data_IF_156070673186
#
_entry.id   IF_156070673186
#
_cell.length_a   1.000
_cell.length_b   1.000
_cell.length_c   1.000
_cell.angle_alpha   90.00
_cell.angle_beta   90.00
_cell.angle_gamma   90.00
#
_symmetry.space_group_name_H-M   'P 1'
#
loop_
_entity.id
_entity.type
_entity.pdbx_description
1 polymer ?
#
# COMPACT_ATOMS: atom_id res chain seq x y z
N UNK A 1 50.49 26.97 9.95
CA UNK A 1 49.20 26.89 9.25
C UNK A 1 48.78 25.64 9.02
N UNK A 2 48.57 24.94 9.34
CA UNK A 2 48.30 23.29 9.06
C UNK A 2 46.71 22.74 9.83
N UNK A 3 45.72 23.93 9.67
CA UNK A 3 44.13 23.18 10.14
C UNK A 3 43.33 23.20 9.26
N UNK A 4 43.41 23.34 8.07
CA UNK A 4 42.22 23.44 7.40
C UNK A 4 41.88 21.51 6.77
N UNK A 5 43.35 20.58 6.41
CA UNK A 5 43.07 19.28 6.13
C UNK A 5 42.37 17.97 7.34
N UNK A 6 42.66 18.62 8.40
CA UNK A 6 41.70 17.59 9.23
C UNK A 6 40.54 17.96 9.77
N UNK A 7 40.12 19.04 9.43
CA UNK A 7 38.52 19.31 9.30
C UNK A 7 37.70 18.84 8.13
N UNK A 8 38.59 18.36 7.04
CA UNK A 8 38.12 17.48 5.83
C UNK A 8 37.86 16.00 5.91
N UNK A 9 39.38 15.54 6.64
CA UNK A 9 39.08 14.40 7.07
C UNK A 9 37.95 13.99 7.78
N UNK A 10 37.94 14.70 9.11
CA UNK A 10 36.31 14.08 9.87
C UNK A 10 34.96 14.11 9.03
N UNK A 11 34.86 15.37 8.49
CA UNK A 11 33.96 15.60 7.26
C UNK A 11 33.37 14.16 6.37
N UNK A 12 34.73 13.83 5.99
CA UNK A 12 34.59 12.48 4.95
C UNK A 12 34.22 11.28 5.81
N UNK A 13 34.62 11.22 6.97
CA UNK A 13 34.92 9.97 7.78
C UNK A 13 32.72 9.72 8.39
N UNK A 14 32.65 11.51 8.71
CA UNK A 14 30.82 11.14 9.09
C UNK A 14 30.08 10.38 7.80
N UNK A 15 30.25 10.78 6.72
CA UNK A 15 29.45 10.70 5.44
C UNK A 15 29.69 9.56 5.21
N UNK A 16 30.62 8.13 4.43
CA UNK A 16 30.77 7.11 5.30
C UNK A 16 30.16 6.14 5.85
N UNK A 17 29.58 6.85 7.09
CA UNK A 17 29.16 5.91 8.28
C UNK A 17 27.23 5.70 7.85
N UNK A 18 26.80 6.64 7.08
CA UNK A 18 25.85 6.89 6.74
C UNK A 18 24.82 6.09 5.54
N UNK A 19 26.12 5.00 4.94
CA UNK A 19 25.59 4.56 3.86
C UNK A 19 25.34 2.63 4.74
N UNK A 20 24.02 2.52 5.63
CA UNK A 20 23.07 1.56 6.01
C UNK A 20 22.70 1.13 4.23
N UNK A 21 23.36 0.50 4.00
CA UNK A 21 22.65 -0.97 2.71
C UNK A 21 21.23 -0.93 2.87
N UNK A 22 20.73 -0.45 2.20
CA UNK A 22 19.27 -0.58 2.14
C UNK A 22 19.11 -1.76 1.47
N UNK A 23 19.13 -3.39 2.01
CA UNK A 23 18.63 -4.23 2.08
C UNK A 23 16.62 -4.17 1.66
N UNK A 24 16.83 -3.56 0.41
CA UNK A 24 15.55 -4.32 -0.16
C UNK A 24 15.04 -5.43 -0.14
N UNK A 25 14.64 -6.14 0.51
CA UNK A 25 13.67 -7.24 1.28
C UNK A 25 12.62 -7.27 0.81
N UNK A 26 12.27 -8.65 0.13
CA UNK A 26 11.12 -9.24 -0.07
C UNK A 26 10.16 -8.95 0.97
N UNK A 27 9.13 -8.71 0.93
CA UNK A 27 8.38 -8.82 2.19
C UNK A 27 7.61 -10.54 2.02
N UNK A 28 7.74 -11.37 2.78
CA UNK A 28 7.10 -12.37 2.84
C UNK A 28 6.01 -13.00 3.41
N UNK A 29 5.84 -12.43 4.56
CA UNK A 29 5.00 -12.71 5.12
C UNK A 29 4.28 -11.77 5.93
N UNK A 30 3.20 -11.71 6.79
CA UNK A 30 2.33 -10.90 7.73
C UNK A 30 3.77 -10.09 8.98
N UNK A 31 4.12 -11.57 9.59
CA UNK A 31 5.44 -11.06 10.21
C UNK A 31 6.19 -9.80 10.05
N UNK A 32 6.82 -10.11 9.34
CA UNK A 32 7.87 -9.29 8.21
C UNK A 32 7.04 -7.61 7.83
N UNK A 33 6.09 -7.92 6.91
CA UNK A 33 5.17 -7.01 7.18
C UNK A 33 4.52 -5.81 8.72
N UNK A 34 4.53 -6.25 9.41
CA UNK A 34 4.06 -5.90 10.74
C UNK A 34 5.48 -5.23 11.00
N UNK A 35 6.85 -5.56 10.88
CA UNK A 35 8.66 -4.85 11.40
C UNK A 35 8.11 -3.56 10.39
N UNK A 36 7.54 -3.43 9.54
CA UNK A 36 7.59 -2.22 8.56
C UNK A 36 6.83 -0.84 9.65
N UNK A 37 6.12 -1.01 10.50
CA UNK A 37 5.32 0.05 10.65
C UNK A 37 4.77 0.70 9.82
N UNK A 38 3.60 1.69 9.86
CA UNK A 38 2.46 2.37 9.65
C UNK A 38 3.10 2.92 8.45
N UNK A 39 3.82 3.66 8.28
CA UNK A 39 4.44 4.59 7.35
C UNK A 39 4.87 3.41 6.11
N UNK A 40 6.15 2.63 6.59
CA UNK A 40 6.75 1.44 5.77
C UNK A 40 5.54 0.97 5.00
N UNK A 41 4.44 0.03 5.84
CA UNK A 41 3.24 -0.79 4.97
C UNK A 41 2.30 0.09 4.17
N UNK A 42 2.09 1.91 4.49
CA UNK A 42 1.49 2.38 3.64
C UNK A 42 2.56 2.92 2.43
N UNK A 43 3.69 3.23 2.36
CA UNK A 43 4.94 3.01 1.21
C UNK A 43 4.91 1.91 0.40
N UNK A 44 4.93 0.72 0.59
CA UNK A 44 5.42 -0.53 0.47
C UNK A 44 3.50 -1.14 -0.42
N UNK A 45 2.44 -0.65 0.20
CA UNK A 45 0.78 -0.64 -0.12
C UNK A 45 0.99 -0.11 -1.10
N UNK A 46 1.32 1.32 -1.70
CA UNK A 46 1.32 1.71 -2.71
C UNK A 46 2.22 1.40 -3.72
N UNK A 47 3.36 0.93 -3.86
CA UNK A 47 4.42 0.37 -4.20
C UNK A 47 4.07 -0.84 -4.85
N UNK A 48 2.76 -1.63 -4.48
CA UNK A 48 2.19 -2.90 -4.84
C UNK A 48 0.84 -2.05 -5.60
N UNK A 49 0.64 -1.46 -5.25
CA UNK A 49 -0.63 -0.93 -5.97
C UNK A 49 -0.26 0.25 -7.66
N UNK A 50 1.00 0.92 -7.71
CA UNK A 50 1.55 1.68 -8.73
C UNK A 50 1.82 0.32 -9.75
N UNK A 51 2.40 -1.05 -9.05
CA UNK A 51 2.73 -1.71 -10.27
C UNK A 51 1.86 -2.66 -10.76
N UNK A 52 0.46 -2.68 -10.01
CA UNK A 52 -0.33 -3.43 -10.34
C UNK A 52 -1.02 -2.56 -11.63
N UNK A 53 -1.09 -1.19 -11.71
CA UNK A 53 -1.37 0.13 -12.43
C UNK A 53 -1.31 -0.27 -13.75
N UNK A 54 -0.04 -0.67 -14.19
CA UNK A 54 1.05 -0.47 -15.09
C UNK A 54 0.23 -1.28 -16.24
N UNK A 55 -0.38 -0.46 -17.42
CA UNK A 55 -0.86 -0.90 -18.53
C UNK A 55 0.33 -1.69 -18.97
N UNK A 56 0.62 -3.15 -18.95
CA UNK A 56 1.01 -4.09 -20.27
C UNK A 56 -0.07 -4.58 -21.09
N UNK A 57 0.27 -4.07 -22.55
CA UNK A 57 -0.56 -4.43 -24.04
C UNK A 57 -1.17 -6.08 -24.03
N UNK A 58 -0.60 -6.88 -23.07
CA UNK A 58 -0.24 -8.37 -23.35
C UNK A 58 -1.01 -9.47 -23.72
N UNK A 59 -2.43 -9.00 -22.60
CA UNK A 59 -3.85 -9.11 -22.90
C UNK A 59 -4.67 -8.47 -22.51
N UNK A 60 -6.10 -8.66 -23.08
CA UNK A 60 -7.21 -7.79 -22.36
C UNK A 60 -7.60 -7.91 -20.74
N UNK A 61 -7.77 -9.21 -20.01
CA UNK A 61 -7.52 -8.94 -18.55
C UNK A 61 -6.37 -8.31 -18.15
N UNK A 62 -5.43 -8.22 -18.18
CA UNK A 62 -4.41 -7.55 -17.50
C UNK A 62 -4.78 -6.17 -17.96
N UNK A 63 -4.94 -5.34 -18.86
CA UNK A 63 -5.78 -4.69 -19.29
C UNK A 63 -6.66 -3.91 -18.24
N UNK A 64 -8.00 -4.63 -18.71
CA UNK A 64 -9.01 -4.04 -17.55
C UNK A 64 -8.85 -3.88 -16.64
N UNK A 65 -7.81 -4.83 -15.52
CA UNK A 65 -7.43 -5.29 -14.39
C UNK A 65 -6.84 -3.66 -14.22
N UNK A 66 -6.02 -3.30 -15.05
CA UNK A 66 -5.15 -2.26 -14.42
C UNK A 66 -5.89 -0.78 -14.39
N UNK A 67 -6.77 -0.88 -15.34
CA UNK A 67 -8.25 0.35 -15.82
C UNK A 67 -8.57 0.71 -14.51
N UNK A 68 -9.05 -0.81 -14.21
CA UNK A 68 -10.31 -0.68 -13.27
C UNK A 68 -9.44 -0.60 -11.01
N UNK A 69 -8.24 -0.43 -11.69
CA UNK A 69 -7.80 -0.31 -10.42
C UNK A 69 -7.05 1.39 -10.65
N UNK A 70 -7.00 2.04 -11.31
CA UNK A 70 -6.45 3.08 -12.08
C UNK A 70 -7.94 3.68 -11.45
N UNK A 71 -8.74 3.91 -11.93
CA UNK A 71 -10.35 4.13 -11.69
C UNK A 71 -10.61 4.36 -9.93
N UNK A 72 -10.41 3.17 -9.49
CA UNK A 72 -10.29 2.49 -7.95
C UNK A 72 -9.97 3.63 -7.73
N UNK A 73 -8.33 3.93 -7.87
CA UNK A 73 -7.41 4.70 -6.90
C UNK A 73 -8.21 6.15 -7.42
N UNK A 74 -8.27 6.70 -8.22
CA UNK A 74 -9.07 8.00 -8.26
C UNK A 74 -10.21 8.28 -7.88
N UNK A 75 -11.59 7.27 -7.94
CA UNK A 75 -12.35 7.07 -7.16
C UNK A 75 -12.58 7.19 -5.64
N UNK A 76 -11.69 6.60 -5.05
CA UNK A 76 -11.08 6.95 -3.88
C UNK A 76 -10.32 7.74 -3.09
N UNK A 77 -9.55 8.24 -3.71
CA UNK A 77 -8.79 9.25 -3.50
C UNK A 77 -7.89 8.37 -2.82
N UNK A 78 -7.32 7.49 -3.16
CA UNK A 78 -6.57 6.10 -2.35
C UNK A 78 -5.25 7.11 -1.89
N UNK A 79 -5.14 6.42 -0.79
CA UNK A 79 -3.91 6.33 -0.04
C UNK A 79 -3.17 5.29 0.18
N UNK A 80 -1.73 5.27 0.51
CA UNK A 80 -1.26 4.05 0.95
C UNK A 80 -1.38 3.67 2.31
N UNK A 81 -1.83 4.40 3.41
CA UNK A 81 -2.56 3.58 4.92
C UNK A 81 -4.06 3.06 4.32
N UNK A 82 -5.03 3.35 3.36
CA UNK A 82 -5.68 2.93 2.86
C UNK A 82 -5.57 1.17 2.57
N UNK A 83 -4.52 1.18 1.81
CA UNK A 83 -4.37 -0.07 1.00
C UNK A 83 -3.72 -0.80 2.35
N UNK A 84 -2.77 -0.34 2.77
CA UNK A 84 -2.54 -0.66 4.22
C UNK A 84 -3.31 -1.40 5.07
N UNK A 85 -4.39 -0.94 6.01
CA UNK A 85 -5.23 -1.30 6.18
C UNK A 85 -5.81 -2.37 5.03
N UNK A 86 -6.33 -2.90 4.36
CA UNK A 86 -6.79 -3.57 3.88
C UNK A 86 -6.12 -4.76 3.80
N UNK A 87 -4.53 -4.92 3.27
CA UNK A 87 -3.63 -5.91 3.67
C UNK A 87 -3.97 -6.24 5.47
N UNK A 88 -3.82 -5.20 6.38
CA UNK A 88 -4.03 -5.52 7.95
C UNK A 88 -5.24 -6.14 7.85
N UNK A 89 -6.63 -5.98 7.71
CA UNK A 89 -7.54 -6.69 7.78
C UNK A 89 -7.87 -8.28 6.93
N UNK A 90 -7.27 -8.47 6.15
CA UNK A 90 -6.88 -9.48 5.03
C UNK A 90 -6.46 -10.52 6.16
N UNK A 91 -4.78 -9.97 6.82
CA UNK A 91 -4.34 -10.97 7.64
C UNK A 91 -4.73 -11.27 9.15
N UNK A 92 -6.09 -10.33 9.60
CA UNK A 92 -6.76 -10.11 11.37
C UNK A 92 -7.81 -11.73 10.60
N UNK A 93 -8.39 -11.05 9.29
CA UNK A 93 -9.66 -11.72 9.10
C UNK A 93 -9.07 -13.61 8.45
N UNK A 94 -8.20 -13.70 7.80
CA UNK A 94 -7.12 -14.71 7.61
C UNK A 94 -6.37 -15.43 8.31
N UNK A 95 -5.99 -15.94 9.51
CA UNK A 95 -4.80 -16.32 10.36
C UNK A 95 -3.75 -17.36 9.58
N UNK A 96 -4.73 -17.87 8.80
CA UNK A 96 -4.24 -18.81 7.79
C UNK A 96 -3.14 -18.82 6.79
N UNK A 97 -3.24 -17.37 6.22
CA UNK A 97 -2.77 -16.93 5.43
C UNK A 97 -1.59 -16.18 5.91
N UNK A 98 -1.26 -16.00 7.02
CA UNK A 98 0.25 -15.50 7.50
C UNK A 98 1.09 -15.56 6.80
N UNK A 99 0.82 -16.80 6.90
CA UNK A 99 2.54 -17.33 5.89
C UNK A 99 2.55 -16.40 4.16
N UNK A 100 1.47 -15.47 3.92
CA UNK A 100 1.12 -15.47 2.58
C UNK A 100 1.98 -14.04 2.59
N UNK A 101 2.20 -13.78 1.40
CA UNK A 101 3.09 -12.22 1.15
C UNK A 101 1.62 -10.97 0.77
N UNK A 102 2.26 -10.00 1.08
CA UNK A 102 1.40 -8.92 1.24
C UNK A 102 0.72 -8.54 0.02
N UNK A 103 1.13 -8.89 -1.37
CA UNK A 103 0.72 -8.94 -2.39
C UNK A 103 -0.42 -9.58 -2.86
N UNK A 104 -0.53 -10.79 -2.29
CA UNK A 104 -1.65 -12.19 -2.19
C UNK A 104 -3.01 -11.54 -1.32
N UNK A 105 -2.36 -10.92 0.22
CA UNK A 105 -3.42 -10.07 0.72
C UNK A 105 -3.89 -8.60 0.05
N UNK A 106 -3.20 -7.80 -0.67
CA UNK A 106 -3.63 -6.85 -1.73
C UNK A 106 -4.88 -7.15 -3.02
N UNK A 107 -4.50 -8.83 -3.28
CA UNK A 107 -5.44 -9.43 -4.43
C UNK A 107 -6.32 -9.56 -3.86
N UNK A 108 -6.60 -10.64 -2.61
CA UNK A 108 -7.79 -11.32 -1.73
C UNK A 108 -8.71 -10.12 -1.02
N UNK A 109 -8.19 -9.32 -0.85
CA UNK A 109 -8.77 -8.24 -0.21
C UNK A 109 -9.07 -6.93 -1.17
N UNK A 110 -8.46 -6.22 -1.00
CA UNK A 110 -8.08 -4.91 -1.43
C UNK A 110 -8.54 -4.68 -3.49
N UNK A 111 -8.12 -5.72 -3.96
CA UNK A 111 -8.44 -5.86 -5.18
C UNK A 111 -9.81 -6.45 -5.39
N UNK A 112 -10.22 -7.70 -5.18
CA UNK A 112 -11.28 -8.81 -5.21
C UNK A 112 -12.14 -7.63 -4.23
N UNK A 113 -11.71 -7.27 -3.14
CA UNK A 113 -13.27 -6.67 -2.50
C UNK A 113 -13.47 -5.31 -2.60
N UNK A 114 -12.71 -4.22 -2.43
CA UNK A 114 -12.44 -2.54 -2.63
C UNK A 114 -12.91 -2.45 -4.04
N UNK A 115 -12.24 -2.79 -5.20
CA UNK A 115 -11.97 -2.26 -6.22
C UNK A 115 -12.61 -2.93 -7.70
N UNK A 116 -13.56 -3.84 -6.95
CA UNK A 116 -14.18 -5.07 -7.64
C UNK A 116 -15.32 -4.27 -8.44
N UNK A 117 -15.75 -3.43 -8.23
CA UNK A 117 -16.74 -2.73 -9.15
C UNK A 117 -16.35 -1.71 -10.17
N UNK A 118 -15.42 -1.28 -9.72
CA UNK A 118 -14.41 -0.57 -10.75
C UNK A 118 -13.69 -1.68 -11.63
N UNK A 119 -13.16 -2.73 -11.89
CA UNK A 119 -12.54 -3.66 -12.28
C UNK A 119 -13.51 -4.02 -13.27
N UNK A 120 -14.87 -4.30 -12.18
CA UNK A 120 -15.98 -5.14 -13.44
C UNK A 120 -16.03 -4.48 -14.51
N UNK A 121 -16.55 -2.97 -14.19
CA UNK A 121 -16.92 -2.10 -15.15
C UNK A 121 -15.85 -1.63 -16.35
N UNK A 122 -14.37 -2.10 -16.33
CA UNK A 122 -13.84 -1.79 -16.97
C UNK A 122 -13.38 -2.95 -17.65
N UNK A 123 -13.75 -4.80 -16.84
CA UNK A 123 -14.04 -5.37 -17.82
C UNK A 123 -15.18 -5.73 -18.53
N UNK A 124 -16.56 -5.75 -18.45
CA UNK A 124 -17.55 -5.46 -19.27
C UNK A 124 -17.52 -4.33 -20.41
N UNK A 125 -16.98 -2.81 -20.32
CA UNK A 125 -16.59 -2.27 -21.19
C UNK A 125 -15.62 -2.98 -22.41
N UNK A 126 -15.05 -3.83 -21.83
CA UNK A 126 -13.94 -4.83 -22.89
C UNK A 126 -14.31 -6.52 -23.38
N UNK A 127 -15.65 -6.47 -23.19
CA UNK A 127 -16.66 -7.39 -23.69
C UNK A 127 -15.85 -8.82 -22.28
N UNK A 128 -15.55 -8.86 -21.26
CA UNK A 128 -15.12 -10.18 -20.60
C UNK A 128 -16.44 -10.24 -19.30
N UNK A 129 -16.26 -11.31 -18.61
CA UNK A 129 -16.65 -12.18 -18.10
C UNK A 129 -16.55 -10.99 -16.74
N UNK A 130 -17.47 -10.88 -15.44
CA UNK A 130 -17.15 -10.22 -14.26
C UNK A 130 -16.01 -11.06 -13.77
N UNK A 131 -15.13 -10.25 -12.61
CA UNK A 131 -14.75 -11.13 -11.90
C UNK A 131 -15.38 -11.27 -10.75
N UNK A 132 -15.38 -12.73 -10.05
CA UNK A 132 -16.11 -12.60 -8.73
C UNK A 132 -15.67 -11.67 -7.78
N UNK A 133 -16.22 -10.88 -7.06
CA UNK A 133 -16.08 -10.02 -5.98
C UNK A 133 -15.86 -10.89 -4.52
N UNK A 134 -14.86 -10.63 -3.90
CA UNK A 134 -14.55 -11.19 -2.37
C UNK A 134 -15.41 -10.68 -1.57
N UNK A 135 -16.03 -11.28 0.18
CA UNK A 135 -16.96 -10.88 0.68
C UNK A 135 -16.16 -9.50 1.01
N UNK A 136 -16.57 -8.27 1.36
CA UNK A 136 -16.30 -7.53 2.25
C UNK A 136 -15.96 -7.88 4.07
N UNK A 137 -15.19 -7.49 4.56
CA UNK A 137 -15.54 -7.60 5.74
C UNK A 137 -17.05 -7.04 6.43
N UNK A 138 -17.84 -7.68 7.60
CA UNK A 138 -18.95 -6.68 8.33
C UNK A 138 -18.26 -5.65 8.52
N UNK A 139 -18.97 -4.43 8.25
CA UNK A 139 -18.29 -3.43 8.34
C UNK A 139 -18.58 -2.83 10.04
N UNK A 140 -19.67 -3.87 11.23
CA UNK A 140 -19.91 -3.84 12.27
C UNK A 140 -18.55 -4.70 13.59
N UNK A 141 -17.50 -5.20 12.97
CA UNK A 141 -16.52 -5.67 13.13
C UNK A 141 -15.08 -4.59 13.41
N UNK A 142 -15.09 -3.48 12.95
CA UNK A 142 -14.11 -2.64 12.53
C UNK A 142 -14.74 -1.67 14.19
N UNK A 143 -13.13 -1.79 14.51
CA UNK A 143 -13.13 -0.98 15.97
C UNK A 143 -13.49 0.54 16.27
N UNK A 144 -14.57 0.88 16.91
CA UNK A 144 -15.00 2.37 16.91
C UNK A 144 -14.44 3.20 16.25
N UNK A 145 -13.07 3.03 16.99
CA UNK A 145 -11.67 3.98 16.74
C UNK A 145 -11.72 4.41 15.47
N UNK A 146 -11.96 3.93 14.50
CA UNK A 146 -11.04 3.98 13.18
C UNK A 146 -12.22 4.33 12.29
N UNK A 147 -13.25 5.05 13.02
CA UNK A 147 -14.53 5.58 12.27
C UNK A 147 -14.78 7.08 12.37
N UNK A 148 -13.93 7.75 12.84
CA UNK A 148 -14.32 9.18 13.34
C UNK A 148 -12.76 9.58 12.52
N UNK A 149 -13.51 10.71 11.39
CA UNK A 149 -12.60 11.40 10.90
C UNK A 149 -11.84 12.67 11.81
N UNK A 150 -10.73 12.31 11.71
CA UNK A 150 -9.78 13.73 12.78
C UNK A 150 -10.34 15.50 12.84
N UNK A 151 -10.96 15.30 13.61
CA UNK A 151 -11.91 16.72 13.86
C UNK A 151 -10.43 17.60 13.39
N UNK A 152 -10.77 18.85 12.38
CA UNK A 152 -9.48 19.86 12.42
C UNK A 152 -9.48 20.53 13.71
N UNK A 153 -8.18 20.31 14.36
CA UNK A 153 -7.64 20.68 15.27
C UNK A 153 -7.84 22.67 15.19
N UNK A 154 -8.63 23.31 15.79
CA UNK A 154 -8.40 24.99 16.03
C UNK A 154 -7.04 25.06 15.98
N UNK A 155 -6.04 26.27 14.35
CA UNK A 155 -5.67 26.98 14.73
C UNK A 155 -4.91 27.95 15.81
N UNK A 156 -4.38 27.69 17.07
CA UNK A 156 -4.16 28.91 17.83
C UNK A 156 -3.40 29.71 17.45
N UNK A 157 -3.95 30.98 16.74
CA UNK A 157 -3.86 32.01 16.44
C UNK A 157 -2.93 32.54 17.42
N UNK A 158 -1.27 32.49 17.44
CA UNK A 158 -0.66 33.31 18.16
C UNK A 158 -0.64 34.75 17.80
N UNK A 159 -1.45 35.73 18.76
CA UNK A 159 -0.83 37.08 18.74
C UNK A 159 0.51 37.52 19.02
#
# INVERSE_FOLDING_TARGET
>A
MEYPMRRIALAALAVLTLSVPARADFIKNAAEWQRLGPEGQAAYAMAIFDVQTVVTADNKYTAARALGLRACGIGLQLKGAMVAQAINIFYRDHPESRVATPFVAFNGYFERGVCSPFINKAREEMGLPLMKAAPLPDSKKLPQDQQQPAAPQPETQQQ
#
